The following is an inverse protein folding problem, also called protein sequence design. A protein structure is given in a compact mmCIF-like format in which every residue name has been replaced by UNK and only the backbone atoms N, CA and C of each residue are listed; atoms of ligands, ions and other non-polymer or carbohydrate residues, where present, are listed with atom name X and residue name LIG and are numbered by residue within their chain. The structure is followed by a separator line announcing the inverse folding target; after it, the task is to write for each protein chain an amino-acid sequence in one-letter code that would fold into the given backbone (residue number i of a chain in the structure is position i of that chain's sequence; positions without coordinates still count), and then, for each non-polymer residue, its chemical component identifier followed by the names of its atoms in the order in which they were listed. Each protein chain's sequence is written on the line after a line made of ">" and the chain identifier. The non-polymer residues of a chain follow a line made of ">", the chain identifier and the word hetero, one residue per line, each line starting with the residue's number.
data_IF_729446680803
#
_entry.id   IF_729446680803
#
_cell.length_a   1.000
_cell.length_b   1.000
_cell.length_c   1.000
_cell.angle_alpha   90.00
_cell.angle_beta   90.00
_cell.angle_gamma   90.00
#
_symmetry.space_group_name_H-M   'P 1'
#
loop_
_entity.id
_entity.type
_entity.pdbx_description
1 polymer ?
#
# COMPACT_ATOMS: atom_id res chain seq x y z
N UNK A 1 -2.18 -10.24 13.40
CA UNK A 1 -3.40 -9.82 14.60
C UNK A 1 -4.35 -9.42 13.87
N UNK A 2 -5.60 -9.64 14.23
CA UNK A 2 -6.79 -9.26 13.95
C UNK A 2 -7.05 -8.01 14.48
N UNK A 3 -7.38 -7.14 13.75
CA UNK A 3 -7.93 -5.57 14.32
C UNK A 3 -9.52 -5.23 13.85
N UNK A 4 -10.49 -5.37 14.65
CA UNK A 4 -11.86 -5.58 14.21
C UNK A 4 -12.23 -3.86 14.25
N UNK A 5 -11.65 -2.85 15.15
CA UNK A 5 -11.75 -1.65 15.38
C UNK A 5 -10.64 -1.30 16.32
N UNK A 6 -9.53 -0.11 15.46
CA UNK A 6 -8.97 0.27 16.28
C UNK A 6 -7.79 1.55 15.02
N UNK A 7 -6.85 1.80 15.64
CA UNK A 7 -5.76 2.99 14.83
C UNK A 7 -4.33 1.88 15.50
N UNK A 8 -3.10 1.20 14.60
CA UNK A 8 -1.97 0.98 14.76
C UNK A 8 -1.10 2.29 14.32
N UNK A 9 0.02 2.43 14.91
CA UNK A 9 0.79 2.95 14.90
C UNK A 9 2.24 2.17 14.96
N UNK A 10 3.33 2.26 13.73
CA UNK A 10 4.93 1.78 14.26
C UNK A 10 5.29 3.03 13.98
N UNK A 11 6.54 3.33 14.49
CA UNK A 11 7.81 4.19 14.37
C UNK A 11 9.48 3.32 14.22
N UNK A 12 10.30 3.69 13.52
CA UNK A 12 11.73 3.64 13.84
C UNK A 12 11.55 1.67 13.21
N UNK A 13 10.74 0.98 12.36
CA UNK A 13 11.43 -0.53 11.93
C UNK A 13 12.74 -0.20 11.22
N UNK A 14 13.75 -0.52 11.57
CA UNK A 14 14.81 -0.70 11.11
C UNK A 14 15.21 -2.10 10.41
N UNK A 15 14.99 -3.42 10.98
CA UNK A 15 15.24 -4.44 9.92
C UNK A 15 13.59 -5.09 10.53
N UNK A 16 12.66 -5.96 9.57
CA UNK A 16 11.54 -6.38 10.53
C UNK A 16 10.55 -7.04 9.25
N UNK A 17 9.61 -7.96 9.86
CA UNK A 17 8.69 -8.53 9.27
C UNK A 17 7.45 -7.67 9.98
N UNK A 18 6.33 -6.75 9.29
CA UNK A 18 5.16 -6.58 10.03
C UNK A 18 3.86 -7.65 8.83
N UNK A 19 2.92 -8.10 9.30
CA UNK A 19 1.84 -9.11 9.51
C UNK A 19 0.85 -8.70 9.92
N UNK A 20 -0.22 -7.77 9.38
CA UNK A 20 -1.72 -7.64 9.93
C UNK A 20 -2.95 -8.43 9.02
N UNK A 21 -3.74 -9.25 9.65
CA UNK A 21 -4.92 -9.84 9.25
C UNK A 21 -6.11 -9.38 9.74
N UNK A 22 -7.11 -9.40 9.27
CA UNK A 22 -8.63 -9.47 9.58
C UNK A 22 -8.76 -8.00 10.07
N UNK A 23 -8.45 -6.76 9.26
CA UNK A 23 -8.18 -5.45 10.01
C UNK A 23 -10.09 -5.00 8.88
N UNK A 24 -11.13 -5.01 9.94
CA UNK A 24 -12.25 -4.63 9.53
C UNK A 24 -12.52 -2.87 9.77
N UNK A 25 -12.23 -1.89 10.27
CA UNK A 25 -12.38 -0.95 10.47
C UNK A 25 -10.98 -0.47 10.89
N UNK A 26 -10.13 0.09 10.31
CA UNK A 26 -8.65 0.80 10.96
C UNK A 26 -7.97 1.56 10.25
N UNK A 27 -7.03 2.72 10.76
CA UNK A 27 -6.28 3.30 10.38
C UNK A 27 -4.54 2.46 10.64
N UNK A 28 -3.90 2.36 10.03
CA UNK A 28 -2.17 1.30 10.01
C UNK A 28 -1.50 2.76 9.39
N UNK A 29 -0.73 3.21 10.39
CA UNK A 29 0.40 4.11 10.14
C UNK A 29 1.45 3.59 10.53
N UNK A 30 2.92 3.46 9.23
CA UNK A 30 3.97 2.79 9.54
C UNK A 30 4.84 4.27 9.23
N UNK A 31 6.01 4.33 10.09
CA UNK A 31 7.09 5.59 9.66
C UNK A 31 8.44 5.03 9.94
N UNK A 32 8.80 4.80 8.66
CA UNK A 32 10.41 5.13 9.05
C UNK A 32 10.82 3.62 8.74
N UNK A 33 11.12 3.18 7.56
CA UNK A 33 11.09 1.64 7.92
C UNK A 33 12.23 1.70 6.74
N UNK A 34 13.67 1.44 7.23
CA UNK A 34 15.19 1.13 7.01
C UNK A 34 14.80 0.00 5.63
N UNK A 35 14.88 -1.20 6.04
CA UNK A 35 14.18 -2.96 5.52
C UNK A 35 13.46 -3.41 6.12
N UNK A 36 12.19 -3.91 5.78
CA UNK A 36 11.86 -4.66 5.56
C UNK A 36 10.65 -4.80 4.92
N UNK A 37 9.18 -6.36 5.82
CA UNK A 37 8.24 -6.49 4.44
C UNK A 37 7.03 -6.33 5.42
N UNK A 38 6.00 -5.40 4.80
CA UNK A 38 4.93 -5.02 5.65
C UNK A 38 3.61 -5.84 4.18
N UNK A 39 2.81 -6.83 5.52
CA UNK A 39 2.08 -7.49 5.08
C UNK A 39 0.62 -7.14 5.38
N UNK A 40 -0.34 -6.78 4.57
CA UNK A 40 -1.55 -6.81 5.15
C UNK A 40 -2.61 -7.36 3.97
N UNK A 41 -3.59 -8.19 5.39
CA UNK A 41 -4.35 -9.00 4.44
C UNK A 41 -6.06 -8.49 5.04
N UNK A 42 -6.92 -9.03 3.96
CA UNK A 42 -8.19 -8.78 4.67
C UNK A 42 -8.66 -7.56 5.03
N UNK A 43 -8.59 -6.18 4.09
CA UNK A 43 -9.09 -4.82 5.14
C UNK A 43 -10.01 -4.82 4.53
N UNK A 44 -11.33 -4.84 4.89
CA UNK A 44 -12.72 -4.66 4.79
C UNK A 44 -12.67 -2.66 5.01
N UNK A 45 -12.41 -1.86 5.96
CA UNK A 45 -12.57 -0.46 5.77
C UNK A 45 -11.60 -0.43 6.32
N UNK A 46 -10.61 0.73 5.34
CA UNK A 46 -9.20 1.20 6.46
C UNK A 46 -8.46 2.02 5.52
N UNK A 47 -7.54 2.81 6.56
CA UNK A 47 -6.34 3.51 5.84
C UNK A 47 -5.18 3.09 6.28
N UNK A 48 -3.96 3.20 4.69
CA UNK A 48 -3.19 2.29 5.17
C UNK A 48 -2.13 3.47 4.60
N UNK A 49 -1.51 4.06 5.84
CA UNK A 49 0.36 4.89 5.56
C UNK A 49 1.10 4.37 5.66
N UNK A 50 2.53 4.77 4.58
CA UNK A 50 3.42 4.20 4.76
C UNK A 50 4.36 5.41 4.18
N UNK A 51 5.43 5.95 5.20
CA UNK A 51 6.43 6.90 5.41
C UNK A 51 7.38 6.09 5.07
N UNK A 52 8.48 6.79 3.97
CA UNK A 52 10.14 6.57 3.90
C UNK A 52 10.55 5.38 4.46
N UNK A 53 10.26 4.32 3.20
CA UNK A 53 9.82 3.19 2.70
C UNK A 53 11.55 2.94 2.19
N UNK A 54 12.98 2.80 2.66
CA UNK A 54 14.34 2.94 2.20
C UNK A 54 14.35 1.32 1.20
N UNK A 55 14.26 0.47 2.09
CA UNK A 55 14.42 -0.65 1.08
C UNK A 55 13.39 -2.03 1.57
N UNK A 56 12.00 -1.92 1.10
CA UNK A 56 10.99 -2.56 1.39
C UNK A 56 10.43 -2.96 0.60
N UNK A 57 9.59 -4.38 1.18
CA UNK A 57 8.40 -5.06 0.25
C UNK A 57 7.19 -5.00 0.96
N UNK A 58 5.67 -4.37 0.46
CA UNK A 58 4.48 -4.15 0.55
C UNK A 58 3.83 -5.03 0.22
N UNK A 59 3.28 -5.36 0.55
CA UNK A 59 1.87 -6.33 -0.31
C UNK A 59 0.45 -6.17 0.39
N UNK A 60 -0.36 -5.79 -0.37
CA UNK A 60 -1.75 -5.53 0.15
C UNK A 60 -2.70 -6.62 -0.87
N UNK A 61 -3.69 -7.30 0.09
CA UNK A 61 -4.46 -8.45 -0.42
C UNK A 61 -6.31 -8.02 0.12
N UNK A 62 -6.77 -8.31 -0.73
CA UNK A 62 -8.52 -7.98 -0.62
C UNK A 62 -8.64 -6.82 0.33
N UNK A 63 -8.60 -5.35 -0.02
CA UNK A 63 -9.29 -4.42 0.29
C UNK A 63 -10.41 -3.94 -0.44
N UNK A 64 -11.72 -4.01 0.56
CA UNK A 64 -12.75 -3.88 -0.24
C UNK A 64 -12.83 -2.29 -0.46
N UNK A 65 -12.77 -1.51 1.15
CA UNK A 65 -13.22 -0.20 1.07
C UNK A 65 -12.33 0.56 1.62
N UNK A 66 -10.81 1.25 0.98
CA UNK A 66 -9.87 1.40 1.42
C UNK A 66 -9.29 2.63 0.59
N UNK A 67 -8.37 3.52 1.42
CA UNK A 67 -7.24 4.15 0.89
C UNK A 67 -6.16 3.36 1.42
N UNK A 68 -5.10 3.89 0.48
CA UNK A 68 -3.34 3.23 0.34
C UNK A 68 -2.94 4.51 0.04
N UNK A 69 -1.77 4.66 0.89
CA UNK A 69 -0.85 6.30 0.85
C UNK A 69 0.27 5.38 1.66
N UNK A 70 1.24 5.76 0.01
CA UNK A 70 2.80 5.36 0.01
C UNK A 70 3.95 6.22 -0.42
N UNK A 71 4.56 6.71 0.34
CA UNK A 71 5.59 8.14 -0.04
C UNK A 71 6.70 7.73 0.41
N UNK A 72 7.67 8.65 -0.30
CA UNK A 72 9.10 8.33 -0.24
C UNK A 72 9.74 6.87 -0.40
N UNK A 73 9.41 6.23 -1.45
CA UNK A 73 10.11 4.80 -1.46
C UNK A 73 11.31 4.75 -2.16
N UNK A 74 12.25 4.46 -1.56
CA UNK A 74 13.72 5.04 -2.62
C UNK A 74 13.94 3.30 -2.85
N UNK A 75 13.75 2.19 -2.55
CA UNK A 75 14.49 1.14 -3.16
C UNK A 75 12.88 -0.27 -2.97
N UNK A 76 11.97 -0.54 -3.47
CA UNK A 76 10.83 -1.26 -3.41
C UNK A 76 9.89 -1.88 -4.21
N UNK A 77 9.65 -2.90 -3.73
CA UNK A 77 8.44 -3.65 -4.63
C UNK A 77 7.09 -3.74 -3.87
N UNK A 78 5.98 -3.35 -4.13
CA UNK A 78 4.49 -3.10 -4.09
C UNK A 78 3.68 -3.70 -5.02
N UNK A 79 3.30 -4.20 -4.03
CA UNK A 79 1.88 -5.10 -4.99
C UNK A 79 0.32 -4.96 -4.11
N UNK A 80 -0.16 -5.01 -5.00
CA UNK A 80 -1.63 -4.65 -4.69
C UNK A 80 -2.83 -5.66 -5.49
N UNK A 81 -3.59 -6.35 -4.59
CA UNK A 81 -4.33 -7.37 -5.22
C UNK A 81 -5.56 -7.17 -4.82
N UNK A 82 -6.29 -7.20 -5.89
CA UNK A 82 -7.94 -7.42 -5.66
C UNK A 82 -8.89 -5.90 -4.53
N UNK A 83 -8.58 -4.76 -4.98
CA UNK A 83 -8.74 -3.80 -5.09
C UNK A 83 -10.28 -2.96 -4.98
N UNK A 84 -11.29 -3.65 -4.48
CA UNK A 84 -12.91 -3.56 -5.29
C UNK A 84 -13.42 -1.84 -5.27
N UNK A 85 -13.30 -1.21 -3.73
CA UNK A 85 -13.51 0.19 -3.66
C UNK A 85 -12.13 0.85 -2.84
N UNK A 86 -11.36 1.27 -3.77
CA UNK A 86 -10.15 2.62 -3.05
C UNK A 86 -9.62 3.54 -3.67
N UNK A 87 -8.50 4.11 -2.80
CA UNK A 87 -8.01 5.16 -3.02
C UNK A 87 -6.29 4.81 -2.90
N UNK A 88 -5.48 4.75 -4.04
CA UNK A 88 -4.38 4.44 -4.25
C UNK A 88 -3.39 5.58 -4.80
N UNK A 89 -2.88 5.75 -3.35
CA UNK A 89 -1.85 7.27 -3.98
C UNK A 89 -0.11 6.65 -3.71
N UNK A 90 0.46 6.55 -4.51
CA UNK A 90 2.03 6.68 -4.72
C UNK A 90 3.06 8.26 -5.24
N UNK A 91 3.97 8.32 -3.86
CA UNK A 91 4.53 9.70 -4.70
C UNK A 91 6.04 8.94 -4.13
N UNK A 92 6.99 10.12 -5.03
CA UNK A 92 8.77 9.68 -4.57
C UNK A 92 9.11 8.80 -4.60
N UNK A 93 8.65 7.08 -5.88
CA UNK A 93 9.21 5.94 -5.74
C UNK A 93 10.46 5.65 -6.66
N UNK A 94 11.79 6.13 -6.21
CA UNK A 94 13.20 6.26 -6.70
C UNK A 94 13.04 5.41 -7.63
N UNK A 95 13.25 3.61 -7.08
CA UNK A 95 13.88 2.81 -7.97
C UNK A 95 12.62 2.15 -6.99
N UNK A 96 11.66 1.05 -8.19
CA UNK A 96 10.74 -0.20 -7.56
C UNK A 96 10.23 -0.64 -8.39
N UNK A 97 9.42 -1.72 -8.67
CA UNK A 97 8.40 -2.36 -8.84
C UNK A 97 6.94 -2.18 -8.68
N UNK A 98 6.01 -2.05 -9.17
CA UNK A 98 4.75 -1.63 -8.43
C UNK A 98 3.71 -2.36 -9.71
N UNK A 99 3.09 -3.49 -9.03
CA UNK A 99 2.05 -4.46 -9.39
C UNK A 99 0.99 -4.09 -8.65
N UNK A 100 -0.40 -3.70 -9.78
CA UNK A 100 -1.63 -3.86 -9.59
C UNK A 100 -2.57 -4.49 -9.94
N UNK A 101 -3.44 -5.16 -9.80
CA UNK A 101 -3.87 -6.56 -9.93
C UNK A 101 -5.34 -6.33 -9.64
N UNK A 102 -6.42 -6.54 -10.34
CA UNK A 102 -8.12 -6.24 -9.91
C UNK A 102 -8.27 -4.98 -9.05
N UNK A 103 -8.52 -3.79 -9.93
CA UNK A 103 -8.97 -3.02 -9.13
C UNK A 103 -10.22 -2.36 -9.81
N UNK A 104 -11.47 -2.60 -9.16
CA UNK A 104 -13.05 -2.51 -9.51
C UNK A 104 -13.34 -1.66 -9.79
N UNK A 105 -13.30 -0.44 -8.70
CA UNK A 105 -13.68 0.83 -8.81
C UNK A 105 -12.68 1.57 -7.99
N UNK A 106 -11.93 2.29 -8.05
CA UNK A 106 -10.72 3.01 -7.53
C UNK A 106 -10.58 3.94 -8.28
N UNK A 107 -9.61 5.05 -7.71
CA UNK A 107 -8.55 5.48 -8.36
C UNK A 107 -7.42 5.80 -7.61
N UNK A 108 -6.17 5.61 -8.76
CA UNK A 108 -4.75 5.29 -8.62
C UNK A 108 -4.01 6.86 -8.89
N UNK A 109 -3.25 7.43 -8.10
CA UNK A 109 -2.32 8.59 -8.53
C UNK A 109 -0.71 8.29 -8.55
N UNK A 110 -0.25 8.13 -9.31
CA UNK A 110 1.50 7.93 -9.48
C UNK A 110 2.15 8.87 -9.52
N UNK A 111 2.67 9.71 -8.79
CA UNK A 111 4.06 11.16 -8.95
C UNK A 111 5.49 10.30 -8.71
N UNK A 112 6.45 11.02 -9.50
CA UNK A 112 7.59 10.80 -9.20
C UNK A 112 7.97 9.40 -9.07
N UNK A 113 7.94 8.88 -10.03
CA UNK A 113 8.73 7.33 -9.88
C UNK A 113 10.13 7.67 -10.80
N UNK A 114 10.84 7.62 -10.36
CA UNK A 114 12.44 7.98 -11.17
C UNK A 114 12.67 6.63 -11.92
N UNK A 115 13.33 5.55 -11.31
CA UNK A 115 13.74 4.33 -12.41
C UNK A 115 12.62 2.97 -11.99
N UNK A 116 11.19 2.95 -12.51
CA UNK A 116 10.48 1.84 -11.81
C UNK A 116 9.86 1.46 -13.15
N UNK A 117 9.65 0.15 -12.59
CA UNK A 117 8.71 -0.46 -13.42
C UNK A 117 7.25 -0.84 -12.72
N UNK A 118 6.02 -0.66 -13.91
CA UNK A 118 4.63 -0.42 -13.08
C UNK A 118 4.02 -1.43 -14.06
N UNK A 119 3.46 -2.13 -13.32
CA UNK A 119 2.35 -3.37 -14.15
C UNK A 119 0.93 -3.33 -13.87
N UNK A 120 0.26 -3.02 -14.44
CA UNK A 120 -1.52 -2.82 -14.11
C UNK A 120 -2.17 -3.88 -14.84
N UNK A 121 -2.79 -4.68 -14.26
CA UNK A 121 -3.97 -5.15 -15.07
C UNK A 121 -5.44 -5.53 -14.19
N UNK A 122 -6.04 -5.54 -15.03
CA UNK A 122 -7.26 -5.60 -14.96
C UNK A 122 -7.90 -4.42 -14.19
N UNK A 123 -8.05 -3.59 -14.69
CA UNK A 123 -8.83 -1.95 -14.17
C UNK A 123 -9.87 -1.62 -14.30
N UNK A 124 -10.98 -1.77 -14.07
CA UNK A 124 -12.27 -1.09 -13.78
C UNK A 124 -12.18 0.41 -13.04
N UNK A 125 -12.29 1.40 -13.97
CA UNK A 125 -11.62 2.61 -13.83
C UNK A 125 -13.28 3.65 -13.72
N UNK A 126 -13.56 4.85 -12.74
CA UNK A 126 -14.19 5.90 -12.96
C UNK A 126 -13.52 6.94 -12.72
N UNK A 127 -12.45 7.29 -13.02
CA UNK A 127 -11.70 8.35 -12.70
C UNK A 127 -10.40 8.53 -13.41
N UNK A 128 -9.55 9.26 -13.81
CA UNK A 128 -8.57 10.32 -14.36
C UNK A 128 -7.13 9.15 -13.94
N UNK A 129 -6.46 8.98 -14.88
CA UNK A 129 -5.25 8.25 -14.78
C UNK A 129 -4.17 9.58 -15.31
N UNK A 130 -3.51 10.04 -14.32
CA UNK A 130 -2.61 10.98 -15.10
C UNK A 130 -1.04 10.64 -13.94
#
# INVERSE_FOLDING_TARGET
>A
MGITMGTVVMMDINMGTVVMMDITMGIFVMMGITMGTVVMMDITMGTVVMMDITMGTVVMMDITMGTVLMMDITMGTVVMMGITMGTVVMMGITMGTIVMMGITMGTVVMLGITMGTVVMMRFCITGTLL
#
